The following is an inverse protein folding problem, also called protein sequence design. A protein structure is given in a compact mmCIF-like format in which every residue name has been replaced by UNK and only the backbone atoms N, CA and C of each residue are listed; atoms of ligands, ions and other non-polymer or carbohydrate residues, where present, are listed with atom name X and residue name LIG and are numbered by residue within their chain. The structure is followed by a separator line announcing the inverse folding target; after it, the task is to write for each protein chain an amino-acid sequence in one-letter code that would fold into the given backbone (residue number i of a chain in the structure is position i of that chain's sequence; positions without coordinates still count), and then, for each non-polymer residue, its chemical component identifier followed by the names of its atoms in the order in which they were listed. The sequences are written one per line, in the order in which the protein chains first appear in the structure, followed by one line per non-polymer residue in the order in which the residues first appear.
data_IF_656861723490
#
_entry.id   IF_656861723490
#
_cell.length_a   1.000
_cell.length_b   1.000
_cell.length_c   1.000
_cell.angle_alpha   90.00
_cell.angle_beta   90.00
_cell.angle_gamma   90.00
#
_symmetry.space_group_name_H-M   'P 1'
#
loop_
_entity.id
_entity.type
_entity.pdbx_description
1 polymer ?
#
# COMPACT_ATOMS: atom_id res chain seq x y z
N UNK A 1 -2.06 -1.87 -7.79
CA UNK A 1 -2.70 -1.90 -6.18
C UNK A 1 -2.62 -2.71 -5.22
N UNK A 2 -3.13 -3.96 -5.47
CA UNK A 2 -3.07 -4.79 -4.26
C UNK A 2 -1.85 -5.26 -3.47
N UNK A 3 -1.02 -5.50 -4.43
CA UNK A 3 0.71 -5.44 -3.85
C UNK A 3 0.46 -4.47 -3.06
N UNK A 4 0.57 -3.64 -2.59
CA UNK A 4 0.65 -2.38 -1.74
C UNK A 4 -0.36 -2.34 -0.37
N UNK A 5 -1.44 -2.85 -0.95
CA UNK A 5 -2.59 -2.64 0.48
C UNK A 5 -2.87 -4.26 0.77
N UNK A 6 -2.36 -5.17 0.29
CA UNK A 6 -1.78 -6.36 0.47
C UNK A 6 -0.75 -6.78 1.99
N UNK A 7 0.50 -6.16 1.48
CA UNK A 7 1.63 -5.73 2.04
C UNK A 7 1.33 -4.86 3.35
N UNK A 8 0.71 -4.23 3.14
CA UNK A 8 0.24 -3.10 4.62
C UNK A 8 -0.30 -3.97 6.04
N UNK A 9 -1.86 -4.58 5.24
CA UNK A 9 -2.16 -5.69 5.97
C UNK A 9 -1.68 -6.47 6.57
N UNK A 10 -0.41 -7.65 5.78
CA UNK A 10 0.05 -8.38 5.92
C UNK A 10 1.02 -7.63 7.09
N UNK A 11 2.36 -7.01 6.81
CA UNK A 11 3.14 -6.48 7.61
C UNK A 11 2.66 -5.56 8.83
N UNK A 12 1.35 -4.94 9.49
CA UNK A 12 0.78 -4.90 10.14
C UNK A 12 1.17 -4.97 11.54
N UNK A 13 0.86 -6.46 12.03
CA UNK A 13 0.66 -6.97 12.94
C UNK A 13 2.36 -7.54 13.69
N UNK A 14 3.11 -6.99 12.74
CA UNK A 14 4.54 -7.40 12.95
C UNK A 14 5.53 -6.04 12.90
N UNK A 15 4.65 -4.98 12.87
CA UNK A 15 5.13 -3.72 12.94
C UNK A 15 6.31 -3.81 14.32
N UNK A 16 7.02 -2.25 14.28
CA UNK A 16 7.72 -2.33 15.84
C UNK A 16 8.54 -3.23 16.34
N UNK A 17 9.05 -4.59 15.41
CA UNK A 17 9.91 -5.45 16.05
C UNK A 17 8.91 -6.10 16.80
N UNK A 18 7.90 -6.52 16.59
CA UNK A 18 6.67 -7.15 17.02
C UNK A 18 6.95 -8.80 16.80
N UNK A 19 7.66 -9.08 15.25
CA UNK A 19 7.87 -10.59 14.82
C UNK A 19 9.18 -11.40 14.96
N UNK A 20 9.14 -12.24 15.01
CA UNK A 20 10.32 -13.12 14.92
C UNK A 20 11.45 -12.34 13.92
N UNK A 21 11.31 -12.12 13.01
CA UNK A 21 12.00 -12.50 12.09
C UNK A 21 12.09 -13.44 11.32
N UNK A 22 10.99 -14.18 10.80
CA UNK A 22 11.07 -15.59 10.37
C UNK A 22 9.53 -15.27 8.69
N UNK A 23 10.04 -16.17 7.93
CA UNK A 23 9.36 -16.39 6.78
C UNK A 23 8.58 -16.53 7.46
N UNK A 24 8.16 -17.97 8.20
CA UNK A 24 7.33 -18.55 9.18
C UNK A 24 6.21 -18.00 9.38
N UNK A 25 5.14 -17.43 9.53
CA UNK A 25 4.03 -16.55 9.64
C UNK A 25 2.86 -17.39 9.02
N UNK A 26 1.35 -17.36 9.45
CA UNK A 26 0.43 -16.54 8.84
C UNK A 26 -0.22 -15.79 8.10
N UNK A 27 -0.42 -15.50 6.86
CA UNK A 27 -0.51 -14.29 5.87
C UNK A 27 -0.78 -13.61 6.30
N UNK A 28 -2.34 -13.95 7.28
CA UNK A 28 -3.54 -13.28 7.58
C UNK A 28 -3.66 -13.86 9.15
N UNK A 29 -3.95 -12.54 9.57
CA UNK A 29 -4.46 -13.20 11.79
C UNK A 29 -5.37 -11.84 11.81
N UNK A 30 -5.93 -12.29 13.07
CA UNK A 30 -6.74 -11.40 13.81
C UNK A 30 -6.20 -10.16 13.69
N UNK A 31 -5.57 -9.59 13.66
CA UNK A 31 -4.97 -8.14 14.11
C UNK A 31 -4.59 -7.63 12.59
N UNK A 32 -4.72 -8.57 11.44
CA UNK A 32 -4.03 -7.92 10.14
C UNK A 32 -5.08 -6.73 9.53
N UNK A 33 -4.77 -5.66 9.35
CA UNK A 33 -5.39 -4.60 9.31
C UNK A 33 -5.02 -3.26 8.47
N UNK A 34 -5.64 -2.55 7.64
CA UNK A 34 -4.69 -1.56 6.74
C UNK A 34 -4.58 -0.68 7.52
N UNK A 35 -3.51 0.39 7.20
CA UNK A 35 -2.62 1.55 8.19
C UNK A 35 -2.87 2.72 7.26
N UNK A 36 -2.29 3.75 7.71
CA UNK A 36 -1.95 4.78 6.53
C UNK A 36 -1.18 4.74 5.79
N UNK A 37 -0.62 3.74 5.18
CA UNK A 37 -0.01 2.79 3.80
C UNK A 37 -0.88 2.61 2.93
N UNK A 38 -1.79 1.84 3.25
CA UNK A 38 -3.09 1.48 2.27
C UNK A 38 -4.17 3.12 2.26
N UNK A 39 -4.60 3.93 3.41
CA UNK A 39 -5.07 4.62 3.28
C UNK A 39 -4.60 6.46 2.37
N UNK A 40 -3.34 6.46 2.37
CA UNK A 40 -2.55 7.04 1.41
C UNK A 40 -1.84 6.52 0.20
N UNK A 41 -1.84 5.14 0.09
CA UNK A 41 -2.15 4.72 -1.05
C UNK A 41 -3.03 4.86 -2.28
N UNK A 42 -4.22 4.95 -1.57
CA UNK A 42 -5.51 5.03 -2.32
C UNK A 42 -5.99 6.56 -2.27
N UNK A 43 -5.59 7.58 -1.55
CA UNK A 43 -5.70 9.36 -1.28
C UNK A 43 -4.95 9.21 -2.40
N UNK A 44 -3.39 8.64 -3.15
CA UNK A 44 -2.68 8.99 -4.02
C UNK A 44 -3.06 8.67 -5.19
N UNK A 45 -3.27 7.24 -5.46
CA UNK A 45 -4.00 6.99 -6.32
C UNK A 45 -5.20 7.46 -6.85
N UNK A 46 -6.38 8.03 -5.99
CA UNK A 46 -7.34 8.88 -6.21
C UNK A 46 -7.22 10.20 -7.23
N UNK A 47 -6.19 10.72 -6.69
CA UNK A 47 -5.11 11.85 -6.99
C UNK A 47 -5.05 11.54 -7.90
N UNK A 48 -4.41 11.11 -8.53
CA UNK A 48 -3.30 10.76 -10.06
C UNK A 48 -4.47 9.95 -11.02
N UNK A 49 -5.51 9.29 -10.72
CA UNK A 49 -6.87 9.02 -11.44
C UNK A 49 -7.62 9.99 -12.27
N UNK A 50 -7.53 11.46 -11.31
CA UNK A 50 -8.38 12.19 -11.08
C UNK A 50 -7.48 13.38 -12.81
N UNK A 51 -6.35 13.69 -12.23
CA UNK A 51 -5.67 14.56 -12.48
C UNK A 51 -4.26 14.81 -13.33
N UNK A 52 -4.17 13.22 -13.48
CA UNK A 52 -2.56 12.65 -14.12
C UNK A 52 -2.71 13.64 -15.63
N UNK A 53 -3.57 14.12 -16.56
CA UNK A 53 -3.87 15.12 -17.87
C UNK A 53 -3.56 16.32 -17.33
N UNK A 54 -3.45 17.15 -16.21
CA UNK A 54 -3.59 18.61 -15.71
C UNK A 54 -1.90 18.47 -15.71
N UNK A 55 -1.62 19.97 -15.53
CA UNK A 55 -0.30 20.27 -14.91
C UNK A 55 -0.03 20.37 -13.55
N UNK A 56 1.58 20.27 -13.28
CA UNK A 56 1.73 19.49 -12.41
C UNK A 56 0.97 20.99 -10.81
N UNK A 57 0.96 21.69 -11.12
CA UNK A 57 0.47 22.34 -9.86
C UNK A 57 -1.07 22.24 -9.69
N UNK A 58 -1.87 21.40 -10.37
CA UNK A 58 -3.40 21.06 -10.26
C UNK A 58 -2.75 19.43 -9.92
N UNK A 59 -2.35 19.02 -10.65
CA UNK A 59 -1.77 17.91 -9.43
C UNK A 59 -1.27 17.45 -8.34
N UNK A 60 -0.46 18.61 -7.49
CA UNK A 60 -0.27 18.96 -6.56
C UNK A 60 -1.29 19.40 -5.43
N UNK A 61 -2.56 20.30 -6.11
CA UNK A 61 -4.05 20.55 -5.61
C UNK A 61 -4.22 19.00 -5.41
N UNK A 62 -4.76 18.56 -6.34
CA UNK A 62 -5.22 17.27 -6.01
C UNK A 62 -4.95 16.23 -5.16
N UNK A 63 -3.78 16.18 -5.18
CA UNK A 63 -2.60 14.98 -3.85
C UNK A 63 -2.87 15.74 -2.68
N UNK A 64 -3.21 16.95 -2.41
CA UNK A 64 -3.10 17.65 -1.35
C UNK A 64 -4.64 17.39 -1.12
N UNK A 65 -5.38 17.92 -1.78
CA UNK A 65 -6.91 17.68 -1.20
C UNK A 65 -7.12 16.36 -0.90
N UNK A 66 -6.78 14.79 -2.01
CA UNK A 66 -7.22 13.88 -1.48
C UNK A 66 -6.52 13.34 -0.31
N UNK A 67 -5.16 13.67 -0.02
CA UNK A 67 -4.59 13.28 1.31
C UNK A 67 -5.58 13.62 2.47
N UNK A 68 -5.87 15.08 2.34
CA UNK A 68 -6.42 15.49 3.41
C UNK A 68 -8.06 15.15 3.43
N UNK A 69 -8.89 14.73 2.40
CA UNK A 69 -9.57 13.80 2.55
C UNK A 69 -10.02 12.15 3.28
N UNK A 70 -8.92 12.12 2.54
CA UNK A 70 -8.65 10.00 2.95
C UNK A 70 -7.70 10.28 4.64
N UNK A 71 -7.22 11.14 4.98
CA UNK A 71 -6.46 11.24 6.30
C UNK A 71 -7.60 11.56 7.34
N UNK A 72 -8.91 12.57 6.88
CA UNK A 72 -9.98 12.93 7.93
C UNK A 72 -10.69 12.10 8.32
N UNK A 73 -10.80 10.97 7.17
CA UNK A 73 -11.97 9.87 6.81
C UNK A 73 -10.97 8.47 7.85
N UNK A 74 -10.14 8.61 7.83
CA UNK A 74 -9.57 7.50 8.62
C UNK A 74 -8.11 8.09 9.55
N UNK A 75 -8.71 8.80 10.45
CA UNK A 75 -7.98 9.49 11.33
C UNK A 75 -7.34 8.56 12.38
N UNK A 76 -7.32 7.32 12.95
CA UNK A 76 -6.56 6.56 13.35
C UNK A 76 -6.09 5.33 12.79
N UNK A 77 -5.73 5.90 11.31
CA UNK A 77 -4.85 5.11 10.52
C UNK A 77 -3.30 4.79 10.85
N UNK A 78 -2.88 5.19 11.98
CA UNK A 78 -1.48 4.79 12.07
C UNK A 78 0.00 6.27 11.75
N UNK A 79 -0.91 7.31 11.34
CA UNK A 79 -0.47 8.34 10.63
C UNK A 79 0.92 8.74 11.70
N UNK A 80 1.83 9.27 10.76
CA UNK A 80 3.31 10.13 11.36
C UNK A 80 2.83 11.12 12.19
N UNK A 81 3.48 11.54 13.59
CA UNK A 81 2.82 13.03 14.09
C UNK A 81 3.02 14.26 13.39
N UNK A 82 4.01 14.16 12.20
CA UNK A 82 4.32 15.49 11.29
C UNK A 82 3.10 15.69 10.55
N UNK A 83 2.77 14.60 10.08
CA UNK A 83 1.62 14.10 8.96
C UNK A 83 0.46 14.68 9.45
N UNK A 84 0.22 14.00 10.84
CA UNK A 84 -1.16 14.59 11.15
C UNK A 84 -0.91 15.98 11.46
N UNK A 85 -0.57 16.70 11.45
CA UNK A 85 -0.40 18.10 12.05
C UNK A 85 -0.28 18.73 10.41
N UNK A 86 0.52 18.29 9.50
CA UNK A 86 -0.17 18.70 7.91
C UNK A 86 -1.67 18.76 7.80
N UNK A 87 -2.23 17.36 7.60
CA UNK A 87 -3.49 16.99 7.89
C UNK A 87 -4.41 18.26 7.97
N UNK A 88 -4.11 19.33 9.28
CA UNK A 88 -4.84 19.51 9.83
C UNK A 88 -5.19 21.15 9.87
N UNK A 89 -3.45 21.53 8.85
CA UNK A 89 -3.06 22.95 8.71
C UNK A 89 -4.27 23.43 7.44
N UNK A 90 -3.98 24.80 7.83
CA UNK A 90 -5.44 25.79 6.92
C UNK A 90 -4.76 25.24 5.45
N UNK A 91 -3.54 25.74 5.23
CA UNK A 91 -3.00 26.12 3.89
C UNK A 91 -1.39 25.04 4.25
N UNK A 92 -1.44 23.41 4.03
CA UNK A 92 -0.54 22.88 4.29
C UNK A 92 0.77 22.65 3.39
N UNK A 93 1.81 22.95 3.95
CA UNK A 93 3.61 23.37 3.40
C UNK A 93 3.87 21.58 3.17
N UNK A 94 4.68 21.61 2.08
CA UNK A 94 5.91 20.45 2.95
C UNK A 94 6.58 20.72 4.09
N UNK A 95 7.56 19.55 4.59
CA UNK A 95 7.77 20.02 5.90
C UNK A 95 9.24 19.43 5.86
N UNK A 96 10.18 19.15 4.84
CA UNK A 96 11.30 18.31 4.77
C UNK A 96 11.39 17.13 5.25
N UNK A 97 10.33 16.22 5.01
CA UNK A 97 10.32 15.06 5.65
C UNK A 97 11.46 13.57 4.56
N UNK A 98 12.63 13.03 5.46
CA UNK A 98 13.08 11.79 4.78
C UNK A 98 12.33 10.19 4.98
N UNK A 99 11.12 10.70 5.22
CA UNK A 99 10.27 9.77 5.99
C UNK A 99 9.70 8.80 4.78
N UNK A 100 9.78 7.39 4.82
CA UNK A 100 9.05 6.56 3.84
C UNK A 100 7.93 6.17 3.53
N UNK A 101 7.12 7.74 3.97
CA UNK A 101 6.26 7.59 4.02
C UNK A 101 5.52 8.22 2.19
N UNK A 102 6.46 8.63 2.05
CA UNK A 102 6.79 8.77 0.66
C UNK A 102 6.28 7.81 -0.63
N UNK A 103 7.56 6.54 0.05
CA UNK A 103 7.58 5.62 -0.99
C UNK A 103 6.49 4.76 -0.84
N UNK A 104 5.59 4.24 0.63
CA UNK A 104 4.76 3.77 0.95
C UNK A 104 3.49 4.08 -0.36
N UNK A 105 3.24 5.07 -0.82
CA UNK A 105 2.25 5.69 -0.96
C UNK A 105 2.14 6.08 -2.42
N UNK A 106 3.85 5.44 -3.52
CA UNK A 106 3.77 5.77 -4.50
C UNK A 106 3.26 4.87 -5.56
N UNK A 107 2.56 3.84 -4.95
CA UNK A 107 2.66 2.93 -5.90
C UNK A 107 1.85 3.36 -7.60
N UNK A 108 0.89 3.87 -7.19
CA UNK A 108 -0.50 4.22 -8.76
C UNK A 108 0.47 5.13 -10.03
N UNK A 109 1.39 5.96 -9.17
CA UNK A 109 2.71 6.70 -9.64
C UNK A 109 3.30 5.43 -11.21
N UNK A 110 3.77 4.24 -10.88
CA UNK A 110 4.71 3.40 -11.30
C UNK A 110 3.90 2.65 -12.09
N UNK A 111 2.61 3.01 -12.08
CA UNK A 111 1.50 2.31 -13.13
C UNK A 111 0.86 3.37 -13.75
N UNK A 112 0.81 4.26 -13.81
CA UNK A 112 -0.15 5.35 -14.71
C UNK A 112 0.35 5.79 -15.58
N UNK A 113 1.71 5.92 -15.96
CA UNK A 113 2.18 7.08 -16.74
C UNK A 113 3.22 6.25 -17.53
N UNK A 114 3.44 6.32 -19.11
CA UNK A 114 3.88 5.61 -19.97
C UNK A 114 5.46 5.26 -20.08
N UNK A 115 6.03 6.53 -19.78
CA UNK A 115 7.43 6.44 -19.85
C UNK A 115 8.37 6.21 -18.21
N UNK A 116 9.45 6.01 -18.50
CA UNK A 116 9.89 6.09 -16.80
C UNK A 116 10.54 7.27 -16.26
N UNK A 117 10.76 8.17 -17.20
CA UNK A 117 11.02 9.47 -16.93
C UNK A 117 9.33 10.32 -16.41
N UNK A 118 8.38 10.04 -16.98
CA UNK A 118 6.94 10.73 -16.47
C UNK A 118 6.94 10.17 -15.21
N UNK A 119 7.05 9.00 -15.19
CA UNK A 119 6.80 8.06 -13.88
C UNK A 119 7.59 8.53 -12.35
N UNK A 120 8.94 8.72 -12.70
CA UNK A 120 9.71 9.81 -11.94
C UNK A 120 9.20 11.17 -11.57
N UNK A 121 9.16 11.79 -12.53
CA UNK A 121 8.30 13.16 -12.60
C UNK A 121 7.10 13.33 -11.40
N UNK A 122 6.25 12.22 -12.07
CA UNK A 122 5.25 12.18 -11.15
C UNK A 122 5.16 11.19 -10.02
N UNK A 123 6.04 10.56 -9.56
CA UNK A 123 6.23 9.93 -8.10
C UNK A 123 6.94 11.43 -7.28
N UNK A 124 7.83 12.28 -8.00
CA UNK A 124 8.31 13.54 -7.35
C UNK A 124 7.35 14.24 -6.90
N UNK A 125 6.13 14.46 -7.38
CA UNK A 125 5.42 15.43 -7.38
C UNK A 125 4.40 14.82 -6.25
N UNK A 126 4.11 13.42 -6.12
CA UNK A 126 3.53 12.59 -4.71
C UNK A 126 4.06 12.78 -3.27
N UNK A 127 5.64 12.95 -3.40
CA UNK A 127 6.26 13.02 -2.49
C UNK A 127 6.14 14.62 -2.33
N UNK A 128 6.56 15.26 -3.09
CA UNK A 128 7.07 16.75 -2.96
C UNK A 128 5.69 17.55 -1.61
N UNK A 129 5.03 17.21 -1.76
CA UNK A 129 3.44 17.77 -1.21
C UNK A 129 3.75 17.43 0.31
N UNK A 130 5.06 16.82 0.62
CA UNK A 130 5.25 16.54 2.20
C UNK A 130 6.13 15.94 2.63
N UNK A 131 6.72 15.38 1.75
CA UNK A 131 8.04 15.01 2.02
C UNK A 131 9.31 15.34 0.56
N UNK A 132 9.65 16.74 0.63
CA UNK A 132 10.40 17.65 0.18
C UNK A 132 11.86 17.44 0.17
N UNK A 133 12.47 17.06 1.77
CA UNK A 133 13.71 16.27 1.49
C UNK A 133 14.03 15.47 0.33
N UNK A 134 15.53 15.44 -0.14
CA UNK A 134 16.02 15.04 -1.32
C UNK A 134 15.82 13.65 -1.07
N UNK A 135 16.06 12.80 0.10
CA UNK A 135 16.05 11.32 0.30
C UNK A 135 14.62 10.83 0.43
N UNK A 136 13.60 11.91 1.04
CA UNK A 136 12.18 11.48 0.67
C UNK A 136 11.49 11.20 -0.76
N UNK A 137 12.17 12.37 -1.46
CA UNK A 137 11.74 12.20 -2.90
C UNK A 137 12.57 11.22 -4.02
N UNK A 138 13.52 11.09 -3.54
CA UNK A 138 14.09 9.76 -4.18
C UNK A 138 13.92 8.53 -4.05
N UNK A 139 13.54 8.31 -2.49
CA UNK A 139 12.28 6.80 -2.04
C UNK A 139 11.26 6.75 -2.41
N UNK A 140 10.79 7.93 -3.10
CA UNK A 140 9.04 7.75 -4.10
C UNK A 140 9.46 7.46 -5.76
N UNK A 141 10.32 8.23 -6.28
CA UNK A 141 11.33 7.61 -7.82
C UNK A 141 11.83 6.32 -8.01
N UNK A 142 12.30 6.02 -6.64
CA UNK A 142 13.14 4.54 -6.73
C UNK A 142 12.27 3.22 -6.70
N UNK A 143 11.44 3.93 -5.72
CA UNK A 143 10.02 2.43 -5.73
C UNK A 143 9.07 2.63 -7.00
N UNK A 144 8.67 3.99 -7.31
CA UNK A 144 7.96 4.12 -8.53
C UNK A 144 8.41 3.30 -10.24
N UNK A 145 9.75 3.82 -9.89
CA UNK A 145 10.88 3.53 -11.23
C UNK A 145 11.17 1.79 -10.98
N UNK A 146 11.30 1.21 -10.07
CA UNK A 146 10.91 -0.05 -9.84
C UNK A 146 9.89 -0.87 -10.29
N UNK A 147 8.73 -0.23 -10.18
CA UNK A 147 7.07 -0.76 -10.61
C UNK A 147 6.88 -1.02 -11.79
N UNK A 148 7.75 0.53 -12.67
CA UNK A 148 7.68 0.88 -14.02
C UNK A 148 8.36 -0.44 -14.78
N UNK A 149 9.84 -0.72 -14.00
CA UNK A 149 10.41 -1.56 -14.68
C UNK A 149 10.23 -2.87 -15.01
N UNK A 150 9.69 -3.49 -13.54
CA UNK A 150 8.69 -4.56 -13.22
C UNK A 150 7.67 -5.01 -14.01
N UNK A 151 6.68 -3.68 -14.16
CA UNK A 151 5.26 -4.22 -15.31
C UNK A 151 5.80 -4.16 -16.19
N UNK A 152 6.95 -3.03 -16.94
CA UNK A 152 7.48 -3.52 -18.69
C UNK A 152 8.01 -4.66 -18.74
N UNK A 153 8.94 -5.85 -18.29
CA UNK A 153 9.09 -6.52 -18.07
C UNK A 153 10.75 -6.84 -17.76
N UNK A 154 11.33 -6.13 -17.32
CA UNK A 154 12.69 -5.42 -17.16
C UNK A 154 12.78 -6.99 -16.14
N UNK A 155 14.51 -7.86 -16.18
CA UNK A 155 14.63 -8.33 -15.31
C UNK A 155 15.10 -7.71 -14.31
N UNK A 156 15.25 -8.72 -12.84
CA UNK A 156 15.55 -8.60 -11.37
C UNK A 156 16.30 -7.75 -11.56
N UNK A 157 17.81 -8.03 -12.37
CA UNK A 157 19.19 -7.69 -12.54
C UNK A 157 19.31 -6.05 -13.02
N UNK A 158 18.17 -5.66 -14.25
CA UNK A 158 17.97 -4.40 -14.53
C UNK A 158 17.71 -4.20 -14.01
N UNK A 159 16.65 -3.91 -12.99
CA UNK A 159 15.89 -3.32 -12.39
C UNK A 159 16.86 -3.07 -10.97
N UNK A 160 17.57 -3.72 -10.34
CA UNK A 160 18.79 -3.61 -9.79
C UNK A 160 20.11 -2.52 -9.84
N UNK A 161 20.39 -2.78 -11.28
CA UNK A 161 21.39 -2.06 -11.85
C UNK A 161 20.79 -0.76 -11.87
N UNK A 162 19.59 -0.44 -12.44
CA UNK A 162 18.93 0.99 -12.66
C UNK A 162 18.74 1.18 -10.96
N UNK A 163 18.59 0.83 -9.83
CA UNK A 163 18.37 1.23 -8.82
C UNK A 163 19.75 2.02 -8.29
N UNK A 164 20.86 0.94 -8.19
CA UNK A 164 22.18 1.34 -8.00
C UNK A 164 22.79 2.12 -8.77
N UNK A 165 22.39 2.52 -9.78
CA UNK A 165 22.95 3.40 -11.03
C UNK A 165 22.44 5.58 -10.71
N UNK A 166 20.92 4.92 -10.73
CA UNK A 166 20.46 6.35 -10.52
C UNK A 166 20.29 6.54 -9.15
N UNK A 167 20.16 5.90 -8.31
CA UNK A 167 20.38 6.66 -7.28
C UNK A 167 20.63 6.30 -5.74
N UNK A 168 22.02 5.61 -6.35
CA UNK A 168 22.93 4.96 -5.64
C UNK A 168 22.74 4.27 -3.86
N UNK A 169 21.66 3.93 -4.38
CA UNK A 169 21.53 2.60 -2.71
C UNK A 169 22.11 1.36 -2.65
N UNK A 170 22.96 1.02 -1.56
CA UNK A 170 23.37 -0.16 -1.61
C UNK A 170 22.52 -1.33 -1.44
N UNK A 171 22.69 -2.29 -2.58
CA UNK A 171 21.96 -3.22 -2.75
C UNK A 171 22.68 -4.65 -2.59
N UNK A 172 24.13 -4.64 -2.05
CA UNK A 172 25.24 -5.52 -2.03
C UNK A 172 25.01 -6.49 -0.70
N UNK A 173 24.21 -6.20 -0.04
CA UNK A 173 23.70 -6.64 1.26
C UNK A 173 22.95 -8.28 0.95
N UNK A 174 22.94 -9.03 1.55
CA UNK A 174 21.52 -10.13 1.27
C UNK A 174 20.46 -10.08 2.19
N UNK A 175 19.04 -10.63 2.54
CA UNK A 175 18.21 -10.40 3.32
C UNK A 175 18.80 -11.01 4.73
N UNK A 176 19.37 -12.18 4.49
CA UNK A 176 19.89 -12.95 5.79
C UNK A 176 21.35 -11.77 6.44
N UNK A 177 22.15 -10.86 5.74
CA UNK A 177 22.85 -10.19 6.43
C UNK A 177 22.39 -8.68 7.25
N UNK A 178 20.99 -8.54 6.04
CA UNK A 178 20.46 -7.66 6.93
C UNK A 178 19.43 -7.48 8.13
N UNK A 179 18.90 -8.68 8.26
CA UNK A 179 17.97 -9.31 9.26
C UNK A 179 18.18 -9.11 10.73
N UNK A 180 19.68 -9.53 11.14
CA UNK A 180 19.91 -9.57 12.24
C UNK A 180 20.40 -8.37 13.19
N UNK A 181 20.59 -6.78 12.20
CA UNK A 181 20.88 -5.71 12.46
C UNK A 181 20.16 -4.55 12.03
N UNK A 182 18.47 -4.81 11.31
CA UNK A 182 17.52 -4.11 10.71
C UNK A 182 16.64 -3.96 12.12
N UNK A 183 16.30 -2.70 12.41
CA UNK A 183 15.20 -2.72 13.19
C UNK A 183 14.19 -1.40 12.82
N UNK A 184 13.16 -1.29 13.58
CA UNK A 184 12.49 -0.28 12.96
C UNK A 184 12.98 0.90 12.76
N UNK A 185 12.26 1.40 11.49
CA UNK A 185 13.14 2.96 10.72
C UNK A 185 12.19 3.23 10.19
N UNK A 186 11.87 4.62 9.91
CA UNK A 186 10.75 5.23 9.10
C UNK A 186 11.98 5.90 8.10
N UNK A 187 12.86 5.95 7.52
CA UNK A 187 13.50 6.80 6.70
C UNK A 187 13.63 5.40 5.44
N UNK A 188 13.49 6.58 4.11
CA UNK A 188 13.56 6.03 2.92
C UNK A 188 14.86 5.29 2.46
N UNK A 189 16.25 6.28 2.84
CA UNK A 189 17.28 5.75 3.01
C UNK A 189 17.40 4.36 4.02
N UNK A 190 16.80 3.93 4.71
CA UNK A 190 16.89 2.56 5.30
C UNK A 190 16.45 1.71 5.18
N UNK A 191 14.83 2.26 4.64
CA UNK A 191 14.00 1.03 4.15
C UNK A 191 13.72 0.82 2.87
N UNK A 192 14.04 2.01 1.93
CA UNK A 192 13.58 1.49 -0.10
C UNK A 192 14.94 0.44 -0.17
N UNK A 193 16.16 0.73 0.31
CA UNK A 193 17.03 -0.36 -0.15
C UNK A 193 16.89 -1.96 0.10
N UNK A 194 16.43 -1.58 1.65
CA UNK A 194 16.19 -2.91 2.10
C UNK A 194 15.17 -3.43 1.59
N UNK A 195 13.94 -3.05 1.04
CA UNK A 195 12.93 -3.71 0.42
C UNK A 195 13.16 -3.92 -0.66
N UNK A 196 14.17 -3.36 -1.90
CA UNK A 196 14.26 -3.54 -2.75
C UNK A 196 14.89 -5.27 -3.06
N UNK A 197 16.04 -4.92 -2.23
CA UNK A 197 16.61 -6.45 -1.48
C UNK A 197 15.78 -7.56 -1.72
N UNK A 198 14.69 -7.11 -0.55
CA UNK A 198 13.55 -8.70 -0.72
C UNK A 198 13.33 -8.54 -1.78
N UNK A 199 12.66 -7.73 -2.39
CA UNK A 199 12.31 -8.17 -3.96
C UNK A 199 12.44 -8.93 -4.74
N UNK A 200 14.30 -8.33 -4.58
CA UNK A 200 15.31 -9.06 -5.23
C UNK A 200 15.66 -10.79 -5.31
N UNK A 201 15.49 -11.08 -4.07
CA UNK A 201 16.10 -12.18 -3.48
C UNK A 201 14.24 -13.05 -3.18
N UNK A 202 13.24 -12.64 -3.55
CA UNK A 202 11.82 -13.37 -3.43
C UNK A 202 11.73 -13.82 -4.67
N UNK A 203 10.87 -15.21 -4.54
CA UNK A 203 10.86 -15.80 -5.94
C UNK A 203 9.79 -15.92 -6.59
N UNK A 204 8.87 -15.59 -5.74
CA UNK A 204 7.31 -14.98 -5.98
C UNK A 204 6.41 -14.28 -5.38
N UNK A 205 4.96 -13.57 -5.98
CA UNK A 205 4.43 -12.29 -4.64
C UNK A 205 4.92 -12.92 -3.12
N UNK A 206 4.38 -14.30 -2.89
CA UNK A 206 3.90 -14.38 -1.37
C UNK A 206 5.24 -14.42 -0.87
N UNK A 207 6.40 -14.58 -1.68
CA UNK A 207 7.56 -15.24 -0.65
C UNK A 207 8.33 -13.48 -1.01
N UNK A 208 8.30 -12.32 -1.64
CA UNK A 208 8.67 -11.47 -1.58
C UNK A 208 7.79 -10.99 -0.30
N UNK A 209 6.66 -10.85 -0.03
CA UNK A 209 5.96 -10.24 1.12
C UNK A 209 6.60 -11.05 2.18
N UNK A 210 6.82 -12.29 3.11
CA UNK A 210 7.49 -13.15 3.49
C UNK A 210 8.97 -12.90 4.00
N UNK A 211 9.64 -12.09 2.82
CA UNK A 211 10.89 -11.91 3.06
C UNK A 211 10.68 -10.71 3.52
N UNK A 212 10.00 -9.56 3.50
CA UNK A 212 9.97 -8.56 3.61
C UNK A 212 9.57 -8.39 5.35
N UNK A 213 8.62 -8.65 5.62
CA UNK A 213 8.20 -9.10 6.90
C UNK A 213 9.45 -9.70 7.53
N UNK A 214 10.14 -10.47 7.30
CA UNK A 214 11.15 -11.31 8.15
C UNK A 214 12.67 -10.18 8.31
N UNK A 215 12.41 -9.17 7.83
CA UNK A 215 12.64 -8.45 8.43
C UNK A 215 13.23 -7.44 9.36
N UNK A 216 11.73 -7.60 9.96
CA UNK A 216 11.09 -6.51 11.01
C UNK A 216 11.30 -5.38 10.85
N UNK A 217 11.03 -4.58 12.03
CA UNK A 217 11.42 -3.41 11.64
C UNK A 217 10.07 -2.62 11.07
N UNK A 218 9.59 -1.57 10.75
CA UNK A 218 8.36 -1.10 10.27
C UNK A 218 8.07 -1.67 8.51
N UNK A 219 7.16 -3.33 9.42
CA UNK A 219 7.09 -4.03 8.66
C UNK A 219 5.99 -4.08 7.73
N UNK A 220 4.87 -2.99 8.18
CA UNK A 220 3.70 -2.53 7.04
C UNK A 220 4.06 -2.00 5.85
N UNK A 221 4.95 -0.71 6.61
CA UNK A 221 5.58 -0.16 4.86
C UNK A 221 6.55 -0.66 4.54
N UNK A 222 7.11 -1.71 4.69
CA UNK A 222 8.41 -2.74 4.13
C UNK A 222 7.24 -3.24 3.15
N UNK A 223 6.60 -4.37 3.70
CA UNK A 223 6.12 -4.97 2.93
C UNK A 223 5.16 -4.57 1.89
N UNK A 224 4.20 -3.15 2.35
CA UNK A 224 3.32 -2.37 1.46
C UNK A 224 4.50 -1.77 0.21
N UNK A 225 5.84 -1.73 0.08
CA UNK A 225 6.62 -1.18 -1.28
C UNK A 225 7.20 -2.44 -1.81
N UNK A 226 7.94 -3.88 -1.04
CA UNK A 226 7.50 -4.94 -1.79
C UNK A 226 6.63 -5.28 -2.37
N UNK A 227 5.31 -5.36 -1.92
CA UNK A 227 4.14 -5.74 -2.45
C UNK A 227 3.80 -5.29 -3.60
N UNK A 228 3.98 -4.09 -3.76
CA UNK A 228 3.97 -2.96 -4.70
C UNK A 228 4.54 -3.20 -6.01
N UNK A 229 5.78 -3.82 -5.58
CA UNK A 229 6.87 -4.00 -6.75
C UNK A 229 6.86 -5.42 -7.27
N UNK A 230 7.01 -6.29 -6.37
CA UNK A 230 6.37 -7.42 -6.43
C UNK A 230 5.23 -7.92 -7.07
N UNK A 231 3.61 -6.75 -7.48
CA UNK A 231 2.36 -7.58 -8.18
C UNK A 231 2.86 -6.88 -9.02
N UNK A 232 3.76 -5.50 -9.63
CA UNK A 232 4.24 -5.79 -11.07
C UNK A 232 5.31 -6.61 -11.72
N UNK A 233 6.13 -7.46 -11.21
CA UNK A 233 6.89 -8.61 -11.47
C UNK A 233 5.87 -9.70 -11.36
N UNK A 234 5.40 -10.32 -10.83
CA UNK A 234 4.98 -11.50 -10.15
C UNK A 234 3.40 -11.64 -10.53
N UNK A 235 2.58 -10.10 -10.88
CA UNK A 235 1.12 -10.47 -10.57
C UNK A 235 0.83 -10.85 -8.95
N UNK A 236 -0.12 -10.85 -8.63
CA UNK A 236 -0.94 -10.86 -7.36
C UNK A 236 -1.92 -12.10 -7.63
N UNK A 237 -1.67 -13.14 -6.57
CA UNK A 237 -2.71 -14.95 -6.79
C UNK A 237 -3.84 -14.11 -6.60
N UNK A 238 -5.08 -14.82 -7.45
CA UNK A 238 -6.47 -14.45 -7.59
C UNK A 238 -7.35 -14.43 -5.78
N UNK A 239 -6.68 -15.42 -5.01
CA UNK A 239 -7.41 -15.84 -3.79
C UNK A 239 -6.78 -14.68 -2.49
N UNK A 240 -5.56 -14.02 -2.93
CA UNK A 240 -5.01 -12.77 -2.29
C UNK A 240 -5.74 -11.39 -2.58
N UNK A 241 -5.81 -11.60 -4.00
CA UNK A 241 -6.87 -10.22 -4.83
C UNK A 241 -8.06 -10.20 -4.07
N UNK A 242 -8.97 -11.01 -3.91
CA UNK A 242 -10.12 -11.39 -2.80
C UNK A 242 -10.41 -10.78 -1.72
N UNK A 243 -9.41 -11.81 -1.16
CA UNK A 243 -9.19 -11.37 0.20
C UNK A 243 -9.33 -9.81 0.53
N UNK A 244 -7.86 -9.63 -0.13
CA UNK A 244 -8.14 -7.79 0.00
C UNK A 244 -9.01 -6.92 -0.13
N UNK A 245 -9.60 -7.08 -1.23
CA UNK A 245 -11.16 -6.67 -1.54
C UNK A 245 -12.40 -7.11 -0.03
N UNK A 246 -12.33 -8.01 0.31
CA UNK A 246 -12.90 -8.82 1.68
C UNK A 246 -12.38 -7.78 2.84
N UNK A 247 -11.26 -6.91 3.00
CA UNK A 247 -10.79 -6.56 4.15
C UNK A 247 -10.93 -5.03 3.88
N UNK A 248 -11.22 -4.43 2.94
CA UNK A 248 -11.36 -3.20 2.43
C UNK A 248 -12.74 -2.66 2.52
N UNK A 249 -12.83 -1.61 2.84
CA UNK A 249 -14.01 -0.17 3.13
C UNK A 249 -14.61 -0.11 1.41
N UNK A 250 -15.78 0.28 1.31
CA UNK A 250 -16.23 -0.38 0.31
C UNK A 250 -15.50 1.04 -0.67
N UNK A 251 -15.77 2.02 -0.33
CA UNK A 251 -15.02 3.66 -0.53
C UNK A 251 -13.30 3.12 -1.30
N UNK A 252 -12.45 2.10 -0.44
CA UNK A 252 -11.45 2.07 -0.87
C UNK A 252 -11.43 1.12 -1.83
N UNK A 253 -12.44 0.36 -1.63
CA UNK A 253 -12.49 -0.71 -3.07
C UNK A 253 -12.56 -0.41 -4.36
N UNK A 254 -14.02 0.81 -4.16
CA UNK A 254 -13.77 1.69 -5.22
C UNK A 254 -12.99 2.27 -6.06
N UNK A 255 -12.23 2.92 -5.20
CA UNK A 255 -10.61 3.29 -5.69
C UNK A 255 -10.41 2.02 -6.62
N UNK A 256 -9.65 1.16 -6.06
CA UNK A 256 -9.10 -0.12 -6.02
C UNK A 256 -9.84 -0.75 -7.88
N UNK A 257 -11.26 -0.41 -7.54
CA UNK A 257 -11.81 -1.02 -8.98
C UNK A 257 -11.25 0.27 -10.11
N UNK A 258 -11.55 1.11 -10.18
CA UNK A 258 -11.62 2.39 -10.73
C UNK A 258 -9.92 1.81 -11.22
N UNK A 259 -9.09 1.97 -10.34
CA UNK A 259 -7.68 1.35 -11.09
C UNK A 259 -7.26 0.57 -11.75
N UNK A 260 -8.22 -0.65 -11.80
CA UNK A 260 -8.01 -2.11 -12.18
C UNK A 260 -8.56 -1.94 -13.53
N UNK A 261 -9.97 -1.06 -14.11
CA UNK A 261 -10.30 -0.72 -14.97
C UNK A 261 -9.28 -0.18 -15.95
N UNK A 262 -8.32 0.96 -15.18
CA UNK A 262 -7.45 2.21 -15.90
C UNK A 262 -6.59 0.93 -16.30
N UNK A 263 -6.21 0.06 -15.57
CA UNK A 263 -4.62 -1.35 -15.52
C UNK A 263 -5.15 -2.09 -17.05
N UNK A 264 -6.63 -2.17 -17.06
CA UNK A 264 -7.34 -2.95 -18.15
C UNK A 264 -7.38 -2.23 -20.08
N UNK A 265 -7.72 -0.92 -19.69
CA UNK A 265 -8.43 -0.59 -20.69
C UNK A 265 -7.38 0.33 -21.77
N UNK A 266 -6.48 0.64 -20.62
CA UNK A 266 -5.57 1.89 -20.94
C UNK A 266 -6.41 3.25 -21.07
N UNK A 267 -5.65 4.06 -21.93
CA UNK A 267 -5.69 5.59 -21.62
C UNK A 267 -7.15 5.57 -22.97
N UNK A 268 -7.07 4.93 -23.83
CA UNK A 268 -8.18 4.99 -24.80
C UNK A 268 -10.01 5.07 -24.11
N UNK A 269 -10.25 4.44 -23.37
CA UNK A 269 -11.60 4.06 -22.71
C UNK A 269 -11.81 4.12 -21.56
N UNK A 270 -10.74 5.26 -21.03
CA UNK A 270 -11.98 5.93 -19.68
C UNK A 270 -12.20 7.22 -20.05
N UNK A 271 -13.71 7.31 -20.05
CA UNK A 271 -14.53 8.28 -20.24
C UNK A 271 -14.48 9.51 -19.34
N UNK A 272 -13.45 10.58 -19.65
CA UNK A 272 -13.58 11.60 -19.10
C UNK A 272 -14.49 11.56 -17.90
N UNK A 273 -14.50 12.24 -16.92
CA UNK A 273 -15.76 12.32 -15.98
C UNK A 273 -16.14 13.52 -16.48
N UNK A 274 -17.29 13.26 -17.17
CA UNK A 274 -18.78 14.20 -17.35
C UNK A 274 -19.39 13.81 -15.92
N UNK A 275 -19.03 13.91 -14.81
CA UNK A 275 -20.03 14.07 -13.63
C UNK A 275 -21.84 14.19 -13.72
N UNK A 276 -22.07 13.03 -14.54
CA UNK A 276 -23.42 12.62 -14.44
C UNK A 276 -23.34 10.99 -14.73
N UNK A 277 -22.89 10.20 -14.13
CA UNK A 277 -23.53 9.00 -14.33
C UNK A 277 -22.92 8.01 -13.64
N UNK A 278 -23.50 7.35 -12.84
CA UNK A 278 -23.38 6.48 -11.30
C UNK A 278 -23.77 4.97 -12.36
N UNK A 279 -24.07 4.96 -13.15
CA UNK A 279 -24.67 3.86 -13.83
C UNK A 279 -23.95 2.94 -14.70
N UNK A 280 -22.57 3.44 -15.31
CA UNK A 280 -22.14 2.84 -16.00
C UNK A 280 -20.70 1.71 -15.44
N UNK A 281 -20.43 2.48 -14.21
CA UNK A 281 -19.29 1.86 -13.07
C UNK A 281 -20.29 0.43 -12.53
N UNK A 282 -21.63 0.63 -11.69
CA UNK A 282 -22.16 -0.31 -11.40
C UNK A 282 -22.63 -1.38 -11.88
N UNK A 283 -23.02 -1.11 -13.52
CA UNK A 283 -22.85 -2.14 -14.37
C UNK A 283 -21.64 -2.97 -14.66
N UNK A 284 -20.38 -2.33 -14.69
CA UNK A 284 -19.18 -3.48 -15.14
C UNK A 284 -18.55 -3.96 -13.49
N UNK A 285 -19.18 -3.73 -12.45
CA UNK A 285 -18.59 -4.15 -11.04
C UNK A 285 -19.81 -5.78 -10.92
N UNK A 286 -21.10 -5.16 -11.23
CA UNK A 286 -22.35 -6.30 -11.31
C UNK A 286 -22.15 -7.18 -12.25
N UNK A 287 -21.29 -7.04 -13.47
CA UNK A 287 -21.53 -7.96 -14.28
C UNK A 287 -19.99 -8.98 -13.81
N UNK A 288 -18.64 -8.49 -13.32
CA UNK A 288 -17.56 -8.87 -12.89
C UNK A 288 -18.33 -10.50 -11.58
N UNK A 289 -19.13 -9.62 -10.67
CA UNK A 289 -20.12 -10.83 -9.63
C UNK A 289 -20.94 -11.84 -10.44
N UNK A 290 -21.49 -11.47 -11.29
CA UNK A 290 -22.41 -13.11 -11.84
C UNK A 290 -21.62 -13.77 -12.72
N UNK A 291 -20.46 -13.70 -13.00
CA UNK A 291 -19.93 -14.89 -13.57
C UNK A 291 -19.17 -16.19 -12.84
N UNK A 292 -19.49 -15.84 -11.34
CA UNK A 292 -18.84 -16.81 -10.08
C UNK A 292 -20.08 -17.88 -9.72
N UNK A 293 -21.09 -17.80 -10.19
CA UNK A 293 -22.46 -18.48 -9.09
C UNK A 293 -23.39 -19.06 -10.73
N UNK A 294 -22.62 -20.09 -10.89
CA UNK A 294 -23.53 -21.66 -11.85
C UNK A 294 -21.99 -22.22 -11.61
N UNK A 295 -22.44 -23.02 -10.42
CA UNK A 295 -22.52 -24.73 -10.92
C UNK A 295 -22.56 -25.20 -9.42
N UNK A 296 -23.66 -26.17 -8.69
CA UNK A 296 -23.65 -27.19 -7.96
C UNK A 296 -24.83 -26.81 -7.20
N UNK A 297 -25.66 -27.00 -7.46
CA UNK A 297 -27.02 -27.44 -6.64
C UNK A 297 -27.02 -29.39 -6.45
N UNK A 298 -26.72 -29.70 -6.05
CA UNK A 298 -27.05 -31.25 -5.29
C UNK A 298 -27.94 -31.25 -4.41
N UNK A 299 -29.27 -31.51 -4.23
CA UNK A 299 -30.10 -31.40 -3.12
C UNK A 299 -29.56 -32.59 -1.87
N UNK A 300 -30.35 -32.53 -0.82
CA UNK A 300 -30.23 -32.67 0.48
C UNK A 300 -31.74 -32.87 0.87
N UNK A 301 -32.65 -33.45 1.16
CA UNK A 301 -34.04 -33.65 1.82
C UNK A 301 -34.21 -33.48 3.01
N UNK A 302 -35.41 -32.68 3.43
CA UNK A 302 -35.71 -32.24 4.82
C UNK A 302 -35.01 -33.26 5.80
N UNK A 303 -35.01 -32.65 7.44
CA UNK A 303 -35.12 -33.61 8.49
C UNK A 303 -35.71 -33.19 9.72
N UNK A 304 -36.66 -33.05 10.28
CA UNK A 304 -37.27 -32.46 11.47
C UNK A 304 -36.49 -32.30 12.54
N UNK A 305 -36.55 -31.07 13.47
CA UNK A 305 -37.37 -30.84 15.01
C UNK A 305 -36.02 -31.06 15.92
N UNK A 306 -36.01 -30.05 17.21
CA UNK A 306 -35.74 -30.17 17.88
C UNK A 306 -35.57 -28.80 18.46
N UNK A 307 -36.64 -28.10 19.64
CA UNK A 307 -36.50 -27.19 20.59
C UNK A 307 -35.95 -27.40 21.68
N UNK A 308 -35.17 -26.73 22.21
CA UNK A 308 -35.22 -26.07 23.80
C UNK A 308 -33.60 -25.16 24.16
N UNK A 309 -33.75 -24.14 24.91
CA UNK A 309 -33.45 -23.69 25.83
C UNK A 309 -32.61 -22.24 25.74
N UNK A 310 -32.95 -21.48 26.60
CA UNK A 310 -32.58 -19.85 26.62
C UNK A 310 -31.66 -20.37 27.56
N UNK A 311 -30.32 -19.70 27.68
CA UNK A 311 -29.47 -19.06 29.21
C UNK A 311 -29.06 -18.01 28.90
N UNK A 312 -29.51 -16.82 29.75
CA UNK A 312 -28.89 -16.02 30.17
C UNK A 312 -27.81 -15.98 30.18
N UNK A 313 -26.49 -15.23 29.92
CA UNK A 313 -24.87 -14.95 30.55
C UNK A 313 -24.88 -13.25 30.85
N UNK A 314 -25.17 -12.80 31.90
CA UNK A 314 -24.24 -11.02 31.88
C UNK A 314 -22.35 -11.31 31.72
N UNK A 315 -21.99 -9.75 31.11
CA UNK A 315 -20.38 -9.66 31.12
C UNK A 315 -20.70 -8.85 32.22
N UNK A 316 -19.28 -9.10 33.04
CA UNK A 316 -18.98 -8.12 33.55
C UNK A 316 -17.93 -7.27 32.61
N UNK A 317 -17.52 -6.13 32.74
CA UNK A 317 -16.62 -5.29 31.82
C UNK A 317 -15.24 -5.22 32.89
N UNK A 318 -13.98 -5.21 32.46
CA UNK A 318 -12.90 -5.03 32.79
C UNK A 318 -11.91 -3.97 31.66
N UNK A 319 -12.27 -2.92 32.51
CA UNK A 319 -11.55 -1.24 31.30
C UNK A 319 -9.68 -2.55 32.14
N UNK A 320 -8.88 -2.59 30.92
CA UNK A 320 -7.94 -2.35 31.06
C UNK A 320 -7.03 -0.79 31.02
N UNK A 321 -6.12 -0.46 32.00
CA UNK A 321 -5.50 0.74 31.66
C UNK A 321 -4.79 1.36 30.33
N UNK A 322 -4.51 2.31 29.55
CA UNK A 322 -4.31 2.40 28.41
C UNK A 322 -2.64 2.64 28.94
N UNK A 323 -1.62 1.98 28.71
CA UNK A 323 -0.20 2.03 28.81
C UNK A 323 0.39 3.38 27.95
N UNK A 324 0.68 3.90 29.09
CA UNK A 324 1.19 5.31 27.97
C UNK A 324 2.67 4.94 27.11
N UNK A 325 2.77 4.92 26.15
CA UNK A 325 3.90 5.01 25.36
C UNK A 325 5.30 5.77 25.98
N UNK A 326 6.48 5.39 26.32
CA UNK A 326 7.71 5.82 26.01
C UNK A 326 8.17 6.79 24.76
N UNK A 327 7.80 8.13 25.89
CA UNK A 327 8.54 9.62 25.13
C UNK A 327 9.71 9.35 24.68
N UNK A 328 10.60 8.85 23.79
CA UNK A 328 11.67 8.75 23.38
C UNK A 328 12.67 9.01 22.23
N UNK A 329 12.26 9.91 21.31
CA UNK A 329 13.44 9.67 20.18
C UNK A 329 13.42 11.01 19.75
N UNK A 330 14.08 12.20 20.37
CA UNK A 330 14.27 13.41 19.49
C UNK A 330 15.08 13.01 18.55
N UNK A 331 15.22 12.96 16.93
CA UNK A 331 15.86 13.25 15.97
C UNK A 331 16.56 14.71 15.50
N UNK A 332 16.78 15.01 16.61
CA UNK A 332 18.07 16.87 16.25
C UNK A 332 19.33 16.45 15.58
N UNK A 333 19.56 16.43 14.42
CA UNK A 333 20.47 17.28 13.70
C UNK A 333 20.52 16.91 12.06
#
# INVERSE_FOLDING_TARGET
MYGALLGDMIGAPYEFDRGNKSKEFPLFCENSRFTDDSVMTIAVAEALLNSRFLDDDSIRAALIKSMRKWGKKYPDAGYGRKFLCWLREKDPKPYGSCGNGSAMRVSAAGWLFDTLEETREKAKLTAEVTHDHPEGIKGAEATSGAIFLARTGRSKEEIRDYIVQEFGYDLSRTCDQIRPSYYHNESCQKTVPEVITAFLEGTDFEDVIRTAVSLGGDCDTLTCIAGSIAEAFYGVPAILKAECRHRLPEDMAYILGRFDIFRKHGHDDFPGDTLSGSGIIDEAIDRGCQTGSKENRIGVSDGMLGDAGRDHYRSPGTVLPVDKRPDQYDFER
#
